data_IF_486415945415
#
_entry.id   IF_486415945415
#
_cell.length_a   1.000
_cell.length_b   1.000
_cell.length_c   1.000
_cell.angle_alpha   90.00
_cell.angle_beta   90.00
_cell.angle_gamma   90.00
#
_symmetry.space_group_name_H-M   'P 1'
#
loop_
_entity.id
_entity.type
_entity.pdbx_description
1 polymer ?
#
# COMPACT_ATOMS: atom_id res chain seq x y z
N UNK A 1 -7.03 -28.12 -20.36
CA UNK A 1 -6.08 -28.05 -19.39
C UNK A 1 -5.87 -26.13 -19.64
N UNK A 2 -5.54 -26.10 -18.14
CA UNK A 2 -5.34 -24.96 -18.16
C UNK A 2 -4.17 -24.28 -17.74
N UNK A 3 -3.47 -24.65 -18.86
CA UNK A 3 -1.81 -23.75 -18.83
C UNK A 3 -1.26 -22.90 -18.99
N UNK A 4 -2.18 -21.30 -19.46
CA UNK A 4 -1.48 -20.31 -19.60
C UNK A 4 -1.61 -20.21 -18.41
N UNK A 5 -0.08 -19.02 -17.58
CA UNK A 5 -0.10 -18.41 -16.57
C UNK A 5 -0.58 -17.07 -16.73
N UNK A 6 -1.23 -16.92 -15.68
CA UNK A 6 -1.41 -15.56 -14.93
C UNK A 6 -0.49 -14.84 -13.98
N UNK A 7 -1.21 -13.42 -13.34
CA UNK A 7 0.22 -12.70 -13.02
C UNK A 7 0.06 -13.75 -11.32
N UNK A 8 -1.09 -13.82 -11.15
CA UNK A 8 -1.31 -14.77 -9.42
C UNK A 8 -0.81 -16.16 -9.70
N UNK A 9 -0.46 -16.50 -10.53
CA UNK A 9 -0.14 -17.99 -10.88
C UNK A 9 1.87 -18.07 -11.10
N UNK A 10 2.18 -16.77 -10.71
CA UNK A 10 3.72 -16.27 -11.18
C UNK A 10 4.67 -16.62 -9.11
N UNK A 11 5.67 -16.95 -9.74
CA UNK A 11 6.44 -17.66 -8.61
C UNK A 11 8.00 -17.17 -8.29
N UNK A 12 8.77 -17.01 -7.45
CA UNK A 12 10.37 -16.82 -7.80
C UNK A 12 10.26 -17.21 -6.52
N UNK A 13 11.48 -17.65 -5.67
CA UNK A 13 12.69 -17.64 -4.38
C UNK A 13 13.09 -16.32 -3.96
N UNK A 14 12.65 -16.69 -2.72
CA UNK A 14 12.75 -14.78 -1.68
C UNK A 14 11.03 -14.20 -2.01
N UNK A 15 10.31 -14.73 -3.02
CA UNK A 15 8.71 -13.28 -3.59
C UNK A 15 8.27 -13.41 -1.83
N UNK A 16 7.91 -12.31 -1.75
CA UNK A 16 6.95 -11.89 -0.20
C UNK A 16 5.88 -11.51 -0.91
N UNK A 17 4.95 -11.56 0.08
CA UNK A 17 3.79 -11.77 0.36
C UNK A 17 3.48 -10.27 0.72
N UNK A 18 2.82 -9.16 -0.46
CA UNK A 18 2.20 -8.02 0.29
C UNK A 18 0.81 -7.60 0.61
N UNK A 19 0.47 -6.94 1.16
CA UNK A 19 -1.28 -6.78 1.88
C UNK A 19 -1.26 -5.33 1.88
N UNK A 20 -2.11 -4.54 1.78
CA UNK A 20 -2.56 -2.67 1.56
C UNK A 20 -3.53 -2.62 2.98
N UNK A 21 -3.14 -2.33 3.84
CA UNK A 21 -3.97 -1.63 5.13
C UNK A 21 -5.02 -0.37 3.92
N UNK A 22 -5.96 -0.32 3.69
CA UNK A 22 -6.47 0.51 3.71
C UNK A 22 -7.78 1.56 4.80
N UNK A 23 -8.06 2.69 4.09
CA UNK A 23 -8.81 3.51 4.94
C UNK A 23 -10.42 2.82 5.21
N UNK A 24 -10.97 2.64 6.29
CA UNK A 24 -12.25 2.25 6.84
C UNK A 24 -13.50 3.75 6.31
N UNK A 25 -12.68 4.57 6.22
CA UNK A 25 -13.24 5.99 6.54
C UNK A 25 -13.43 6.56 4.89
N UNK A 26 -14.68 6.82 4.69
CA UNK A 26 -15.04 7.59 3.32
C UNK A 26 -14.33 9.05 2.95
N UNK A 27 -13.69 9.75 4.47
CA UNK A 27 -13.38 11.20 4.52
C UNK A 27 -13.11 11.52 6.07
N UNK A 28 -11.60 11.45 5.94
CA UNK A 28 -11.17 11.83 7.55
C UNK A 28 -9.75 12.08 7.76
N UNK A 29 -9.46 12.79 8.73
CA UNK A 29 -8.13 13.23 8.96
C UNK A 29 -7.33 12.23 9.24
N UNK A 30 -5.91 12.06 8.88
CA UNK A 30 -4.66 11.28 9.97
C UNK A 30 -4.16 11.96 10.21
N UNK A 31 -4.32 11.39 12.29
CA UNK A 31 -3.10 12.10 13.14
C UNK A 31 -2.71 11.66 13.12
N UNK A 32 -2.02 10.31 13.08
CA UNK A 32 -1.00 9.31 13.03
C UNK A 32 -0.88 8.34 12.58
N UNK A 33 -0.09 7.42 11.91
CA UNK A 33 0.41 6.24 11.61
C UNK A 33 1.15 5.39 13.28
N UNK A 34 1.03 4.60 13.07
CA UNK A 34 1.81 3.93 14.10
C UNK A 34 1.90 2.45 13.48
N UNK A 35 2.98 2.21 13.19
CA UNK A 35 3.52 0.86 12.82
C UNK A 35 4.48 -0.22 13.47
N UNK A 36 4.38 -0.04 14.60
CA UNK A 36 5.37 -0.68 14.92
C UNK A 36 4.75 -1.50 15.72
N UNK A 37 3.71 -1.97 15.88
CA UNK A 37 2.87 -3.59 16.09
C UNK A 37 3.33 -4.11 14.41
N UNK A 38 3.09 -3.80 13.85
CA UNK A 38 3.05 -4.44 12.63
C UNK A 38 4.14 -5.11 11.93
N UNK A 39 6.12 -3.88 12.33
CA UNK A 39 6.39 -3.72 12.25
C UNK A 39 7.34 -5.29 13.09
N UNK A 40 6.82 -5.44 14.09
CA UNK A 40 7.37 -6.41 15.06
C UNK A 40 6.80 -7.90 15.27
N UNK A 41 6.01 -7.96 13.91
CA UNK A 41 5.20 -9.25 13.78
C UNK A 41 5.86 -10.02 13.42
N UNK A 42 6.36 -11.55 13.22
CA UNK A 42 6.76 -12.43 13.25
C UNK A 42 6.75 -12.94 11.45
N UNK A 43 7.66 -12.84 10.95
CA UNK A 43 7.27 -12.86 9.30
C UNK A 43 7.20 -11.73 8.47
N UNK A 44 6.94 -10.34 9.25
CA UNK A 44 7.00 -9.29 8.44
C UNK A 44 8.30 -8.71 7.94
N UNK A 45 8.61 -8.36 6.63
CA UNK A 45 9.82 -7.76 6.14
C UNK A 45 10.13 -6.96 5.92
N UNK A 46 8.86 -5.99 5.94
CA UNK A 46 8.75 -4.34 5.88
C UNK A 46 7.33 -3.96 6.03
N UNK A 47 7.25 -3.34 6.23
CA UNK A 47 6.17 -1.89 6.95
C UNK A 47 6.20 -1.16 6.20
N UNK A 48 5.63 -0.45 5.07
CA UNK A 48 5.88 0.69 4.04
C UNK A 48 4.42 2.07 4.02
N UNK A 49 5.19 2.81 4.30
CA UNK A 49 4.20 4.30 4.37
C UNK A 49 4.41 5.26 3.48
N UNK A 50 3.82 6.28 3.63
CA UNK A 50 3.21 7.46 2.84
C UNK A 50 5.65 8.08 2.73
N UNK A 51 6.05 7.53 3.82
CA UNK A 51 7.06 8.65 4.36
C UNK A 51 8.35 7.82 3.37
N UNK A 52 7.96 6.56 2.87
CA UNK A 52 9.04 5.85 1.75
C UNK A 52 8.75 6.15 0.32
N UNK A 53 8.26 6.83 0.06
CA UNK A 53 7.86 6.67 -1.34
C UNK A 53 8.85 7.92 -2.02
N UNK A 54 9.64 7.16 -2.99
CA UNK A 54 10.95 8.12 -3.41
C UNK A 54 10.39 9.28 -4.32
N UNK A 55 11.05 10.31 -4.58
CA UNK A 55 10.38 11.35 -5.78
C UNK A 55 9.00 11.58 -5.11
N UNK A 56 8.12 12.25 -5.94
CA UNK A 56 6.44 12.56 -5.87
C UNK A 56 5.78 11.34 -5.48
N UNK A 57 5.49 12.46 -4.55
CA UNK A 57 4.27 11.17 -3.77
C UNK A 57 2.65 10.97 -3.67
N UNK A 58 2.81 12.20 -5.66
CA UNK A 58 1.38 11.68 -6.23
C UNK A 58 1.91 11.05 -7.59
N UNK A 59 0.94 10.73 -8.11
CA UNK A 59 0.44 9.71 -9.32
C UNK A 59 -0.64 10.39 -9.81
N UNK A 60 -1.05 10.00 -11.32
CA UNK A 60 -2.09 9.94 -12.36
C UNK A 60 -2.00 9.93 -13.68
N UNK A 61 -3.02 10.20 -14.07
CA UNK A 61 -2.78 9.85 -15.53
C UNK A 61 -2.69 10.52 -16.62
N UNK A 62 -3.26 11.99 -16.04
CA UNK A 62 -3.97 13.32 -16.71
C UNK A 62 -3.46 14.20 -15.65
N UNK A 63 -4.18 14.22 -14.47
CA UNK A 63 -4.13 14.84 -13.48
C UNK A 63 -2.97 13.97 -12.41
N UNK A 64 -2.12 14.61 -11.45
CA UNK A 64 -1.23 14.37 -10.52
C UNK A 64 -1.55 14.33 -9.15
N UNK A 65 -3.01 14.09 -8.66
CA UNK A 65 -3.36 14.81 -7.43
C UNK A 65 -3.77 13.32 -6.69
N UNK A 66 -3.29 12.06 -7.05
CA UNK A 66 -3.29 11.06 -6.30
C UNK A 66 -2.34 10.35 -5.50
N UNK A 67 -2.67 10.39 -3.69
CA UNK A 67 -1.28 10.32 -3.41
C UNK A 67 -1.25 8.47 -3.73
N UNK A 68 0.45 8.15 -3.48
CA UNK A 68 0.52 6.97 -3.58
C UNK A 68 0.04 6.15 -2.33
N UNK A 69 0.16 6.39 -1.28
CA UNK A 69 -0.20 6.03 -0.11
C UNK A 69 -1.18 7.51 0.45
N UNK A 70 -2.08 7.28 1.65
CA UNK A 70 -2.88 8.11 2.38
C UNK A 70 -1.29 8.80 3.10
N UNK A 71 -1.67 10.13 3.57
CA UNK A 71 -0.71 10.62 4.54
C UNK A 71 -1.23 11.48 5.42
N UNK A 72 -2.12 12.80 5.13
CA UNK A 72 -3.11 13.63 6.10
C UNK A 72 -4.46 13.68 5.62
N UNK A 73 -4.70 12.95 4.78
CA UNK A 73 -6.37 13.30 4.60
C UNK A 73 -6.91 12.15 3.81
N UNK A 74 -7.83 11.24 4.09
CA UNK A 74 -8.49 10.22 3.49
C UNK A 74 -9.47 10.72 2.57
N UNK A 75 -9.66 10.34 1.16
CA UNK A 75 -10.48 11.00 0.37
C UNK A 75 -11.73 10.28 -0.15
N UNK A 76 -11.68 8.82 0.06
CA UNK A 76 -12.27 8.22 -0.31
C UNK A 76 -11.99 6.63 0.53
N UNK A 77 -13.44 5.90 0.56
CA UNK A 77 -13.35 4.90 1.43
C UNK A 77 -12.32 3.44 1.08
N UNK A 78 -11.52 2.73 1.80
CA UNK A 78 -10.16 2.27 0.92
C UNK A 78 -9.59 2.86 0.17
N UNK A 79 -8.95 3.86 0.44
CA UNK A 79 -7.51 4.47 0.41
C UNK A 79 -6.68 3.92 0.35
#
# INVERSE_FOLDING_TARGET
EGTFPYAADLWAEGLLWASVLRSPHPHARILSIDTSAAAAMPGVRAVVTHEDVPGDSNYGRRVVDRPVFASELVRHHGE
#
